data_IF_989811948510
#
_entry.id   IF_989811948510
#
_cell.length_a   1.000
_cell.length_b   1.000
_cell.length_c   1.000
_cell.angle_alpha   90.00
_cell.angle_beta   90.00
_cell.angle_gamma   90.00
#
_symmetry.space_group_name_H-M   'P 1'
#
loop_
_entity.id
_entity.type
_entity.pdbx_description
1 polymer ?
#
# COMPACT_ATOMS: atom_id res chain seq x y z
N UNK A 1 73.70 17.39 8.60
CA UNK A 1 73.85 15.73 7.50
C UNK A 1 74.09 14.91 8.73
N UNK A 2 73.56 13.76 8.70
CA UNK A 2 72.90 12.62 7.68
C UNK A 2 71.39 12.68 8.32
N UNK A 3 70.45 12.39 7.11
CA UNK A 3 70.11 11.20 6.42
C UNK A 3 68.97 10.15 7.36
N UNK A 4 67.84 9.46 6.41
CA UNK A 4 67.16 8.45 6.34
C UNK A 4 66.09 8.21 7.45
N UNK A 5 65.20 8.29 5.98
CA UNK A 5 64.01 7.82 5.88
C UNK A 5 62.70 7.45 6.92
N UNK A 6 61.53 7.95 6.13
CA UNK A 6 60.40 6.51 6.40
C UNK A 6 58.75 7.75 6.62
N UNK A 7 58.12 7.10 5.71
CA UNK A 7 56.58 7.32 6.01
C UNK A 7 55.91 7.81 5.15
N UNK A 8 55.24 7.23 3.88
CA UNK A 8 54.54 6.93 2.98
C UNK A 8 52.87 7.11 3.93
N UNK A 9 52.14 7.85 3.55
CA UNK A 9 50.98 7.82 3.58
C UNK A 9 49.96 8.98 2.75
N UNK A 10 49.70 8.51 1.81
CA UNK A 10 48.82 9.41 1.03
C UNK A 10 47.38 9.23 1.57
N UNK A 11 46.76 10.24 1.83
CA UNK A 11 44.94 10.00 1.97
C UNK A 11 44.99 9.81 0.98
N UNK A 12 44.33 8.49 0.29
CA UNK A 12 43.39 7.71 -0.31
C UNK A 12 41.96 7.88 0.16
N UNK A 13 41.53 8.87 0.20
CA UNK A 13 40.14 9.22 0.42
C UNK A 13 39.55 8.88 -1.06
N UNK A 14 39.33 7.47 -1.35
CA UNK A 14 38.34 6.81 -2.58
C UNK A 14 36.85 7.49 -1.73
N UNK A 15 36.55 8.39 -2.25
CA UNK A 15 35.05 8.82 -2.23
C UNK A 15 34.67 7.87 -3.21
N UNK A 16 33.72 6.71 -2.92
CA UNK A 16 33.14 6.07 -3.40
C UNK A 16 31.98 6.58 -4.13
N UNK A 17 32.19 7.33 -4.83
CA UNK A 17 30.84 7.83 -5.86
C UNK A 17 30.26 6.43 -6.69
N UNK A 18 29.19 5.96 -5.70
CA UNK A 18 28.15 5.37 -6.56
C UNK A 18 28.19 5.75 -7.55
N UNK A 19 27.50 4.69 -8.78
CA UNK A 19 27.45 4.88 -10.17
C UNK A 19 26.31 6.61 -10.47
N UNK A 20 27.03 8.01 -10.54
CA UNK A 20 26.57 9.20 -11.00
C UNK A 20 25.40 8.51 -11.90
N UNK A 21 24.62 8.69 -11.70
CA UNK A 21 23.32 8.08 -12.80
C UNK A 21 23.37 9.21 -13.46
N UNK A 22 23.36 9.21 -14.31
CA UNK A 22 23.04 10.74 -15.35
C UNK A 22 21.73 9.84 -15.92
N UNK A 23 20.61 10.95 -14.49
CA UNK A 23 19.45 11.07 -14.70
C UNK A 23 18.77 12.01 -15.57
N UNK A 24 18.31 10.93 -16.81
CA UNK A 24 17.49 11.52 -17.76
C UNK A 24 16.36 12.38 -17.47
N UNK A 25 16.84 13.83 -17.85
CA UNK A 25 15.85 15.16 -17.25
C UNK A 25 14.67 15.23 -18.27
N UNK A 26 14.83 14.42 -19.61
CA UNK A 26 13.67 14.68 -20.79
C UNK A 26 12.25 13.25 -20.23
N UNK A 27 13.40 12.01 -19.55
CA UNK A 27 12.33 10.90 -19.38
C UNK A 27 11.60 11.54 -18.39
N UNK A 28 12.52 11.92 -17.13
CA UNK A 28 11.86 12.07 -15.87
C UNK A 28 10.75 13.23 -15.94
N UNK A 29 10.86 14.04 -17.37
CA UNK A 29 10.05 15.32 -17.58
C UNK A 29 8.99 14.79 -18.48
N UNK A 30 8.48 14.04 -19.21
CA UNK A 30 7.67 13.34 -19.67
C UNK A 30 6.84 12.45 -18.75
N UNK A 31 7.65 11.78 -17.81
CA UNK A 31 7.03 10.54 -16.37
C UNK A 31 6.16 11.27 -15.91
N UNK A 32 6.60 12.85 -15.55
CA UNK A 32 6.31 13.90 -14.49
C UNK A 32 4.71 14.28 -14.95
N UNK A 33 4.57 14.33 -16.27
CA UNK A 33 3.21 14.43 -16.86
C UNK A 33 2.21 13.36 -16.79
N UNK A 34 2.23 11.82 -16.06
CA UNK A 34 1.64 11.76 -15.24
C UNK A 34 1.38 11.02 -14.23
N UNK A 35 2.36 11.87 -13.91
CA UNK A 35 1.99 11.91 -12.43
C UNK A 35 0.67 11.99 -11.59
N UNK A 36 0.04 11.11 -10.64
CA UNK A 36 -1.47 11.91 -10.41
C UNK A 36 -2.50 11.29 -11.56
N UNK A 37 -2.10 10.78 -12.92
CA UNK A 37 -3.09 10.26 -13.75
C UNK A 37 -2.90 8.78 -13.37
N UNK A 38 -4.61 8.06 -13.27
CA UNK A 38 -4.59 6.74 -12.96
C UNK A 38 -5.52 6.15 -14.43
N UNK A 39 -5.68 5.34 -14.68
CA UNK A 39 -6.18 4.27 -15.69
C UNK A 39 -7.61 3.09 -14.79
N UNK A 40 -8.76 3.73 -15.03
CA UNK A 40 -9.26 2.28 -14.70
C UNK A 40 -9.82 1.67 -15.82
N UNK A 41 -9.56 0.18 -15.79
CA UNK A 41 -9.84 -0.92 -17.17
C UNK A 41 -11.30 -1.53 -16.46
N UNK A 42 -12.46 -1.55 -17.10
CA UNK A 42 -13.73 -1.94 -16.55
C UNK A 42 -13.85 -2.76 -18.28
N UNK A 43 -15.16 -3.63 -18.28
CA UNK A 43 -15.56 -4.63 -18.65
C UNK A 43 -16.91 -4.02 -18.97
N UNK A 44 -17.05 -3.06 -18.19
CA UNK A 44 -18.25 -2.32 -18.95
C UNK A 44 -18.68 -1.00 -19.76
N UNK A 45 -19.58 -1.46 -20.76
CA UNK A 45 -20.34 -0.61 -21.77
C UNK A 45 -20.35 0.91 -21.46
N UNK A 46 -20.41 1.65 -22.07
CA UNK A 46 -21.16 3.20 -21.87
C UNK A 46 -22.46 2.78 -21.53
N UNK A 47 -23.66 2.63 -21.91
CA UNK A 47 -24.53 2.37 -21.46
C UNK A 47 -25.08 1.83 -20.20
N UNK A 48 -24.31 0.93 -19.67
CA UNK A 48 -23.94 0.76 -18.69
C UNK A 48 -23.50 0.94 -17.17
N UNK A 49 -22.46 1.76 -17.87
CA UNK A 49 -22.08 2.25 -16.38
C UNK A 49 -20.98 3.89 -17.41
N UNK A 50 -21.42 5.15 -17.13
CA UNK A 50 -20.38 6.33 -17.15
C UNK A 50 -18.87 5.98 -16.19
N UNK A 51 -18.04 7.03 -16.93
CA UNK A 51 -16.77 7.13 -15.99
C UNK A 51 -16.76 7.66 -14.81
N UNK A 52 -17.75 8.62 -14.64
CA UNK A 52 -17.57 8.73 -13.17
C UNK A 52 -18.39 7.91 -12.17
N UNK A 53 -19.23 7.50 -12.56
CA UNK A 53 -19.78 5.63 -11.66
C UNK A 53 -18.91 5.19 -11.42
N UNK A 54 -17.99 4.69 -12.83
CA UNK A 54 -17.16 3.52 -12.50
C UNK A 54 -16.33 4.20 -11.68
N UNK A 55 -15.47 5.23 -11.30
CA UNK A 55 -14.47 6.19 -10.47
C UNK A 55 -15.15 5.89 -9.17
N UNK A 56 -16.53 6.44 -9.06
CA UNK A 56 -17.01 6.49 -7.62
C UNK A 56 -17.02 5.09 -7.00
N UNK A 57 -17.58 4.45 -7.97
CA UNK A 57 -17.37 2.62 -7.33
C UNK A 57 -16.17 2.01 -6.77
N UNK A 58 -15.28 2.25 -7.57
CA UNK A 58 -13.89 1.88 -7.48
C UNK A 58 -13.25 2.79 -6.44
N UNK A 59 -13.37 4.11 -5.73
CA UNK A 59 -13.31 4.52 -4.58
C UNK A 59 -14.37 4.23 -3.36
N UNK A 60 -15.01 3.33 -3.65
CA UNK A 60 -15.78 2.79 -2.72
C UNK A 60 -14.95 1.49 -2.08
N UNK A 61 -14.12 0.73 -2.97
CA UNK A 61 -12.99 -0.33 -2.43
C UNK A 61 -12.58 0.42 -0.63
N UNK A 62 -12.40 1.71 -0.74
CA UNK A 62 -11.74 2.40 0.49
C UNK A 62 -12.67 1.29 1.83
N UNK A 63 -13.97 1.61 1.47
CA UNK A 63 -14.85 0.72 2.31
C UNK A 63 -14.96 -0.82 2.89
N UNK A 64 -14.00 -1.53 1.59
CA UNK A 64 -13.90 -2.92 1.94
C UNK A 64 -12.46 -2.54 3.05
N UNK A 65 -11.47 -1.68 2.65
CA UNK A 65 -10.39 -1.64 3.22
C UNK A 65 -10.92 -1.45 4.85
N UNK A 66 -11.44 -0.25 4.67
CA UNK A 66 -11.83 0.72 6.35
C UNK A 66 -12.35 -1.09 7.35
N UNK A 67 -13.29 -1.72 6.28
CA UNK A 67 -14.25 -2.83 7.22
C UNK A 67 -13.24 -4.30 7.03
N UNK A 68 -12.02 -4.46 6.73
CA UNK A 68 -11.06 -5.36 7.11
C UNK A 68 -10.09 -4.77 7.73
N UNK A 69 -10.09 -3.20 7.84
CA UNK A 69 -9.53 -2.80 9.09
C UNK A 69 -9.97 -3.23 11.13
N UNK A 70 -11.41 -2.54 10.85
CA UNK A 70 -12.21 -2.42 11.54
C UNK A 70 -12.16 -4.07 12.06
N UNK A 71 -12.14 -4.79 11.32
CA UNK A 71 -12.26 -6.20 11.84
C UNK A 71 -11.24 -7.09 12.89
N UNK A 72 -10.12 -6.16 12.12
CA UNK A 72 -8.51 -6.62 12.28
C UNK A 72 -8.00 -5.75 13.89
N UNK A 73 -8.65 -4.59 13.65
CA UNK A 73 -8.44 -3.94 15.16
C UNK A 73 -9.20 -4.05 16.20
N UNK A 74 -8.73 -3.67 17.23
CA UNK A 74 -9.24 -3.47 18.82
C UNK A 74 -11.02 -4.06 19.17
N UNK A 75 -11.87 -4.13 17.82
CA UNK A 75 -13.42 -4.06 18.42
C UNK A 75 -13.43 -5.97 18.06
N UNK A 76 -12.93 -6.49 16.88
CA UNK A 76 -13.08 -7.83 16.65
C UNK A 76 -12.15 -8.47 17.05
N UNK A 77 -11.10 -8.25 17.27
CA UNK A 77 -9.74 -9.08 17.51
C UNK A 77 -9.45 -10.40 16.38
N UNK A 78 -9.60 -9.97 15.02
CA UNK A 78 -8.94 -11.08 14.00
C UNK A 78 -8.09 -11.74 13.84
N UNK A 79 -7.13 -10.94 14.73
CA UNK A 79 -5.85 -11.80 14.76
C UNK A 79 -5.51 -13.33 15.50
N UNK A 80 -5.46 -13.54 14.37
CA UNK A 80 -6.02 -15.29 15.47
C UNK A 80 -4.33 -15.78 15.71
N UNK A 81 -4.15 -15.57 17.12
CA UNK A 81 -2.83 -15.93 17.60
C UNK A 81 -2.88 -17.51 17.85
N UNK A 82 -3.53 -18.26 18.07
CA UNK A 82 -3.50 -19.50 18.16
C UNK A 82 -4.16 -20.65 17.40
N UNK A 83 -4.95 -20.00 15.78
CA UNK A 83 -5.71 -21.22 15.00
C UNK A 83 -4.56 -22.37 14.03
N UNK A 84 -4.45 -23.05 14.30
CA UNK A 84 -3.23 -24.30 13.68
C UNK A 84 -3.95 -25.10 12.90
N UNK A 85 -5.37 -25.07 12.62
CA UNK A 85 -6.19 -25.91 11.56
C UNK A 85 -6.73 -24.78 10.62
N UNK A 86 -6.76 -25.12 9.24
CA UNK A 86 -7.02 -24.31 8.20
C UNK A 86 -8.86 -24.54 8.43
N UNK A 87 -9.32 -25.58 8.51
CA UNK A 87 -10.99 -25.29 9.47
C UNK A 87 -11.22 -24.60 9.98
N UNK A 88 -10.52 -24.56 11.01
CA UNK A 88 -10.83 -23.13 12.57
C UNK A 88 -10.28 -21.95 12.22
N UNK A 89 -9.53 -21.39 10.69
CA UNK A 89 -9.27 -20.20 10.36
C UNK A 89 -10.00 -20.08 9.51
N UNK A 90 -10.78 -20.53 8.40
CA UNK A 90 -12.05 -20.48 7.67
C UNK A 90 -13.05 -19.88 8.63
N UNK A 91 -13.64 -20.42 9.60
CA UNK A 91 -14.57 -20.42 10.70
C UNK A 91 -14.43 -19.37 11.56
N UNK A 92 -13.33 -19.02 12.24
CA UNK A 92 -12.79 -17.62 12.95
C UNK A 92 -13.42 -16.66 11.76
N UNK A 93 -12.99 -16.75 10.16
CA UNK A 93 -13.33 -15.74 9.74
C UNK A 93 -14.45 -15.42 9.34
N UNK A 94 -15.20 -15.97 9.25
CA UNK A 94 -16.85 -16.21 9.23
C UNK A 94 -17.55 -15.31 10.11
N UNK A 95 -17.22 -16.06 11.29
CA UNK A 95 -17.97 -15.05 12.32
C UNK A 95 -17.19 -13.85 12.93
N UNK A 96 -16.17 -13.39 12.33
CA UNK A 96 -15.90 -12.15 12.03
C UNK A 96 -16.36 -10.91 10.98
N UNK A 97 -16.66 -12.06 9.98
CA UNK A 97 -17.44 -11.06 8.91
C UNK A 97 -18.95 -10.84 9.40
N UNK A 98 -20.17 -11.80 10.12
CA UNK A 98 -21.18 -12.07 10.49
C UNK A 98 -20.91 -11.04 12.17
N UNK A 99 -19.87 -10.87 12.42
CA UNK A 99 -20.20 -9.69 13.37
C UNK A 99 -19.86 -8.36 13.55
N UNK A 100 -18.85 -8.11 11.93
CA UNK A 100 -18.84 -7.32 11.37
C UNK A 100 -19.89 -5.85 10.95
N UNK A 101 -20.88 -7.47 10.68
CA UNK A 101 -21.99 -6.71 9.82
C UNK A 101 -23.08 -6.63 10.32
N UNK A 102 -22.97 -6.79 12.17
CA UNK A 102 -23.57 -6.33 13.44
C UNK A 102 -23.49 -4.62 13.53
N UNK A 103 -22.07 -4.79 13.85
CA UNK A 103 -21.53 -3.40 13.87
C UNK A 103 -21.99 -2.86 12.47
N UNK A 104 -21.98 -3.12 11.59
CA UNK A 104 -22.27 -2.11 10.37
C UNK A 104 -23.62 -1.55 10.59
N UNK A 105 -25.01 -2.60 10.79
CA UNK A 105 -26.04 -2.05 10.96
C UNK A 105 -26.39 -1.09 12.12
N UNK A 106 -25.36 -1.34 13.26
CA UNK A 106 -26.08 -1.10 14.06
C UNK A 106 -25.08 0.95 13.81
N UNK A 107 -23.92 1.24 13.47
CA UNK A 107 -23.50 2.39 13.27
C UNK A 107 -24.24 3.04 11.98
N UNK A 108 -24.77 2.15 11.36
CA UNK A 108 -25.85 2.80 10.01
C UNK A 108 -27.23 3.56 10.64
N UNK A 109 -27.66 2.48 12.14
CA UNK A 109 -28.53 2.77 12.37
C UNK A 109 -28.83 4.25 13.44
N UNK A 110 -27.26 4.17 13.79
CA UNK A 110 -27.21 5.49 14.91
C UNK A 110 -26.75 7.07 14.49
N UNK A 111 -26.43 6.95 13.12
CA UNK A 111 -26.55 7.37 12.25
C UNK A 111 -28.07 8.28 11.53
N UNK A 112 -29.07 7.55 11.81
CA UNK A 112 -30.31 8.32 11.25
C UNK A 112 -30.95 8.82 12.95
#
# INVERSE_FOLDING_TARGET
>A
MPEMASGRMGPSHSTRTGPDADVDQSALAEQQKLDGCYVLKTDLTQPQADAQSVHARYKDLALVEWAFRTSKTVQLEMRPVHVRLASRTRGHALVIMLAYKIVQELARRWQA
#
